data_IF_262664601321
#
_entry.id   IF_262664601321
#
_cell.length_a   1.000
_cell.length_b   1.000
_cell.length_c   1.000
_cell.angle_alpha   90.00
_cell.angle_beta   90.00
_cell.angle_gamma   90.00
#
_symmetry.space_group_name_H-M   'P 1'
#
loop_
_entity.id
_entity.type
_entity.pdbx_description
1 polymer ?
#
# COMPACT_ATOMS: atom_id res chain seq x y z
N UNK A 1 -16.41 -13.20 -28.74
CA UNK A 1 -15.78 -12.91 -27.42
C UNK A 1 -15.95 -14.05 -26.62
N UNK A 2 -17.58 -13.73 -26.01
CA UNK A 2 -18.00 -14.05 -24.73
C UNK A 2 -18.68 -15.72 -25.57
N UNK A 3 -19.11 -15.51 -26.95
CA UNK A 3 -19.23 -16.90 -27.76
C UNK A 3 -18.23 -17.51 -27.75
N UNK A 4 -17.17 -17.48 -27.51
CA UNK A 4 -15.78 -18.74 -27.29
C UNK A 4 -15.20 -18.97 -26.35
N UNK A 5 -15.63 -18.00 -24.82
CA UNK A 5 -15.62 -18.25 -23.83
C UNK A 5 -17.23 -19.62 -23.53
N UNK A 6 -17.99 -19.23 -24.12
CA UNK A 6 -19.36 -20.00 -23.70
C UNK A 6 -18.80 -21.38 -24.24
N UNK A 7 -17.97 -21.43 -25.21
CA UNK A 7 -17.66 -22.60 -26.39
C UNK A 7 -16.44 -23.17 -25.53
N UNK A 8 -16.06 -22.86 -25.54
CA UNK A 8 -14.57 -23.30 -24.76
C UNK A 8 -15.31 -24.04 -22.98
N UNK A 9 -15.77 -23.61 -22.64
CA UNK A 9 -16.26 -23.92 -21.13
C UNK A 9 -17.74 -25.18 -21.47
N UNK A 10 -18.28 -25.66 -22.46
CA UNK A 10 -18.80 -26.52 -23.02
C UNK A 10 -17.67 -27.58 -23.24
N UNK A 11 -16.99 -27.19 -23.88
CA UNK A 11 -15.81 -28.31 -24.13
C UNK A 11 -15.31 -28.74 -23.38
N UNK A 12 -14.94 -28.11 -22.21
CA UNK A 12 -14.35 -28.16 -20.91
C UNK A 12 -14.90 -29.07 -20.38
N UNK A 13 -16.43 -28.70 -20.06
CA UNK A 13 -17.09 -29.76 -19.26
C UNK A 13 -17.70 -30.50 -20.02
N UNK A 14 -18.01 -31.19 -21.87
CA UNK A 14 -17.77 -32.27 -22.28
C UNK A 14 -17.10 -33.30 -22.18
N UNK A 15 -14.96 -32.40 -21.88
CA UNK A 15 -14.13 -33.25 -21.73
C UNK A 15 -14.29 -33.99 -20.27
N UNK A 16 -14.79 -33.30 -19.45
CA UNK A 16 -14.76 -33.74 -18.02
C UNK A 16 -15.86 -34.78 -18.26
N UNK A 17 -16.52 -34.92 -18.46
CA UNK A 17 -18.07 -35.68 -18.82
C UNK A 17 -17.62 -36.78 -19.39
N UNK A 18 -16.59 -36.86 -20.25
CA UNK A 18 -15.75 -38.14 -21.11
C UNK A 18 -14.81 -38.61 -20.18
N UNK A 19 -14.56 -38.20 -19.06
CA UNK A 19 -13.33 -38.70 -17.91
C UNK A 19 -11.98 -38.74 -18.66
N UNK A 20 -11.74 -37.64 -19.82
CA UNK A 20 -10.62 -36.87 -20.43
C UNK A 20 -10.39 -35.43 -19.88
N UNK A 21 -9.72 -36.08 -18.30
CA UNK A 21 -9.88 -35.20 -17.35
C UNK A 21 -8.78 -33.62 -17.46
N UNK A 22 -7.37 -34.46 -18.19
CA UNK A 22 -6.13 -33.37 -19.26
C UNK A 22 -6.63 -32.61 -19.42
N UNK A 23 -7.54 -33.07 -20.54
CA UNK A 23 -7.80 -32.01 -21.35
C UNK A 23 -9.48 -31.07 -21.08
N UNK A 24 -9.85 -31.70 -20.20
CA UNK A 24 -10.89 -30.31 -19.15
C UNK A 24 -10.33 -29.45 -18.56
N UNK A 25 -9.06 -30.03 -18.06
CA UNK A 25 -8.23 -29.09 -17.04
C UNK A 25 -7.67 -27.94 -17.56
N UNK A 26 -6.52 -28.49 -19.02
CA UNK A 26 -6.06 -27.24 -19.55
C UNK A 26 -6.80 -26.71 -20.18
N UNK A 27 -8.19 -27.05 -20.64
CA UNK A 27 -9.08 -26.03 -21.35
C UNK A 27 -9.67 -24.53 -20.43
N UNK A 28 -9.91 -25.14 -18.88
CA UNK A 28 -10.08 -24.35 -17.39
C UNK A 28 -9.28 -23.55 -17.04
N UNK A 29 -7.84 -24.08 -17.37
CA UNK A 29 -6.60 -23.44 -16.71
C UNK A 29 -6.29 -22.29 -18.55
N UNK A 30 -7.10 -22.23 -19.64
CA UNK A 30 -7.27 -21.54 -20.60
C UNK A 30 -7.99 -20.32 -20.48
N UNK A 31 -8.92 -21.02 -19.67
CA UNK A 31 -10.36 -19.98 -19.40
C UNK A 31 -10.00 -18.71 -18.27
N UNK A 32 -9.72 -19.45 -17.61
CA UNK A 32 -8.47 -18.84 -16.23
C UNK A 32 -8.00 -17.20 -16.71
N UNK A 33 -7.02 -17.65 -17.83
CA UNK A 33 -6.17 -16.65 -18.17
C UNK A 33 -7.32 -15.68 -19.45
N UNK A 34 -7.85 -16.42 -20.09
CA UNK A 34 -9.03 -15.20 -20.75
C UNK A 34 -10.06 -14.47 -20.20
N UNK A 35 -10.46 -15.54 -19.18
CA UNK A 35 -11.18 -14.41 -18.13
C UNK A 35 -10.26 -12.97 -17.09
N UNK A 36 -9.20 -13.13 -17.16
CA UNK A 36 -8.29 -12.56 -16.58
C UNK A 36 -8.36 -11.45 -17.13
N UNK A 37 -7.63 -11.41 -18.43
CA UNK A 37 -7.27 -10.56 -19.60
C UNK A 37 -9.18 -9.72 -19.87
N UNK A 38 -10.17 -10.09 -19.72
CA UNK A 38 -11.25 -9.81 -19.68
C UNK A 38 -11.60 -8.67 -18.64
N UNK A 39 -10.57 -8.84 -17.64
CA UNK A 39 -11.16 -8.15 -15.76
C UNK A 39 -12.50 -8.73 -15.19
N UNK A 40 -12.66 -10.34 -15.79
CA UNK A 40 -13.84 -10.97 -15.45
C UNK A 40 -13.09 -11.56 -14.27
N UNK A 41 -12.57 -11.06 -12.67
CA UNK A 41 -11.75 -12.11 -11.71
C UNK A 41 -12.69 -13.27 -11.32
N UNK A 42 -13.64 -12.98 -10.80
CA UNK A 42 -14.91 -13.91 -10.37
C UNK A 42 -15.04 -15.65 -11.45
N UNK A 43 -15.09 -15.27 -12.67
CA UNK A 43 -14.97 -16.39 -13.85
C UNK A 43 -13.81 -16.92 -13.38
N UNK A 44 -12.95 -15.99 -13.39
CA UNK A 44 -11.71 -16.95 -13.34
C UNK A 44 -10.85 -17.53 -12.08
N UNK A 45 -11.70 -17.10 -10.96
CA UNK A 45 -11.79 -18.08 -9.86
C UNK A 45 -12.31 -19.17 -10.14
N UNK A 46 -13.41 -19.36 -10.68
CA UNK A 46 -14.30 -19.99 -10.94
C UNK A 46 -14.07 -21.36 -12.14
N UNK A 47 -13.14 -20.93 -13.13
CA UNK A 47 -13.09 -21.45 -13.85
C UNK A 47 -11.41 -22.47 -13.38
N UNK A 48 -10.69 -22.03 -12.27
CA UNK A 48 -9.26 -22.20 -11.42
C UNK A 48 -10.17 -23.31 -10.75
N UNK A 49 -10.86 -23.04 -9.90
CA UNK A 49 -11.84 -24.42 -9.07
C UNK A 49 -12.11 -25.60 -10.31
N UNK A 50 -12.43 -25.35 -11.34
CA UNK A 50 -13.07 -26.25 -12.10
C UNK A 50 -11.88 -27.14 -12.64
N UNK A 51 -11.03 -26.64 -12.85
CA UNK A 51 -9.19 -26.95 -13.28
C UNK A 51 -8.85 -27.91 -12.18
N UNK A 52 -9.04 -27.25 -10.70
CA UNK A 52 -8.36 -28.12 -9.96
C UNK A 52 -9.46 -29.24 -9.85
N UNK A 53 -10.50 -29.56 -9.88
CA UNK A 53 -11.70 -30.68 -9.74
C UNK A 53 -11.18 -31.69 -10.45
N UNK A 54 -10.63 -31.01 -12.27
CA UNK A 54 -10.29 -32.13 -13.20
C UNK A 54 -9.08 -32.44 -12.85
N UNK A 55 -8.06 -31.62 -12.49
CA UNK A 55 -6.72 -32.37 -12.31
C UNK A 55 -6.28 -33.80 -10.61
N UNK A 56 -7.82 -33.20 -9.61
CA UNK A 56 -8.04 -34.16 -8.47
C UNK A 56 -8.23 -35.27 -9.34
N UNK A 57 -8.13 -35.43 -10.29
CA UNK A 57 -8.96 -36.88 -10.87
C UNK A 57 -7.67 -37.74 -11.38
N UNK A 58 -6.66 -37.43 -11.40
CA UNK A 58 -5.45 -38.02 -11.82
C UNK A 58 -4.27 -37.76 -10.43
N UNK A 59 -3.00 -39.12 -10.51
CA UNK A 59 -2.32 -39.25 -9.72
C UNK A 59 -1.15 -38.05 -10.29
N UNK A 60 -0.25 -37.69 -8.75
CA UNK A 60 0.97 -36.98 -9.55
C UNK A 60 0.60 -35.53 -10.07
N UNK A 61 -0.63 -34.50 -9.86
CA UNK A 61 -0.97 -33.69 -10.35
C UNK A 61 -1.03 -32.29 -9.03
N UNK A 62 -0.34 -32.83 -8.08
CA UNK A 62 -0.43 -31.91 -6.70
C UNK A 62 -0.21 -30.66 -7.12
N UNK A 63 1.81 -30.32 -7.82
CA UNK A 63 1.98 -28.78 -8.17
C UNK A 63 1.44 -27.98 -9.05
N UNK A 64 0.36 -28.76 -10.31
CA UNK A 64 -1.00 -28.67 -10.72
C UNK A 64 -1.58 -27.52 -9.71
N UNK A 65 -2.26 -28.36 -8.96
CA UNK A 65 -3.54 -27.75 -8.07
C UNK A 65 -2.69 -27.01 -6.92
N UNK A 66 -1.38 -27.10 -6.79
CA UNK A 66 -1.07 -25.77 -5.75
C UNK A 66 -0.86 -24.50 -6.58
N UNK A 67 -0.29 -24.64 -7.79
CA UNK A 67 -0.51 -23.07 -8.77
C UNK A 67 -1.59 -22.30 -8.99
N UNK A 68 -3.03 -23.57 -9.22
CA UNK A 68 -3.89 -23.19 -9.18
C UNK A 68 -4.30 -22.21 -7.91
N UNK A 69 -3.84 -23.38 -6.69
CA UNK A 69 -4.10 -22.29 -5.68
C UNK A 69 -4.10 -21.20 -5.54
N UNK A 70 -2.52 -20.90 -5.73
CA UNK A 70 -1.71 -19.75 -5.63
C UNK A 70 -2.61 -18.82 -6.90
N UNK A 71 -2.64 -18.98 -8.01
CA UNK A 71 -3.60 -18.63 -8.89
C UNK A 71 -4.82 -17.60 -8.18
N UNK A 72 -5.85 -18.57 -7.56
CA UNK A 72 -6.72 -18.15 -7.02
C UNK A 72 -6.30 -17.14 -5.83
N UNK A 73 -5.67 -17.38 -5.04
CA UNK A 73 -5.27 -15.86 -4.12
C UNK A 73 -4.40 -14.88 -5.03
N UNK A 74 -4.05 -14.59 -5.63
CA UNK A 74 -3.55 -13.43 -6.62
C UNK A 74 -4.73 -13.11 -7.20
N UNK A 75 -5.27 -13.57 -7.96
CA UNK A 75 -6.76 -13.17 -8.49
C UNK A 75 -7.59 -12.33 -7.64
N UNK A 76 -8.09 -13.10 -6.26
CA UNK A 76 -8.36 -12.28 -5.31
C UNK A 76 -7.88 -10.79 -5.06
N UNK A 77 -6.42 -11.11 -4.56
CA UNK A 77 -6.00 -9.99 -4.19
C UNK A 77 -5.91 -8.77 -5.17
N UNK A 78 -5.65 -9.28 -6.31
CA UNK A 78 -6.59 -8.32 -7.01
C UNK A 78 -7.71 -7.55 -7.46
N UNK A 79 -8.47 -8.29 -7.12
CA UNK A 79 -9.98 -8.01 -7.24
C UNK A 79 -9.84 -7.03 -5.92
N UNK A 80 -9.73 -7.84 -4.53
CA UNK A 80 -9.51 -6.73 -3.53
C UNK A 80 -9.10 -5.38 -3.87
N UNK A 81 -7.95 -5.08 -4.53
CA UNK A 81 -7.11 -4.20 -4.41
C UNK A 81 -7.94 -3.10 -5.30
N UNK A 82 -8.84 -3.54 -6.52
CA UNK A 82 -9.94 -2.72 -7.67
C UNK A 82 -10.80 -2.23 -6.14
N UNK A 83 -11.86 -3.17 -5.68
CA UNK A 83 -12.75 -2.81 -4.98
C UNK A 83 -11.93 -1.38 -3.91
N UNK A 84 -10.95 -1.77 -2.71
CA UNK A 84 -10.61 -0.56 -2.23
C UNK A 84 -9.80 0.34 -3.24
N UNK A 85 -9.86 0.66 -4.04
CA UNK A 85 -9.56 1.83 -5.14
C UNK A 85 -10.61 2.69 -5.30
N UNK A 86 -11.80 1.73 -5.62
CA UNK A 86 -13.17 1.93 -6.62
C UNK A 86 -13.50 3.17 -4.85
N UNK A 87 -13.47 2.58 -3.84
CA UNK A 87 -13.93 2.87 -2.51
C UNK A 87 -13.27 4.08 -2.00
N UNK A 88 -12.47 3.83 -2.74
CA UNK A 88 -10.98 5.58 -1.87
C UNK A 88 -12.08 6.65 -3.14
N UNK A 89 -11.75 6.38 -4.07
CA UNK A 89 -12.43 7.39 -5.02
C UNK A 89 -13.77 8.35 -4.92
N UNK A 90 -15.08 7.10 -4.31
CA UNK A 90 -16.40 6.90 -3.63
C UNK A 90 -15.99 7.74 -2.70
N UNK A 91 -15.22 7.86 -1.35
CA UNK A 91 -15.09 8.64 -0.21
C UNK A 91 -14.35 9.78 -0.41
N UNK A 92 -13.74 9.84 -1.19
CA UNK A 92 -13.07 11.17 -1.80
C UNK A 92 -13.74 11.97 -2.59
N UNK A 93 -15.15 11.67 -3.10
CA UNK A 93 -16.10 12.39 -3.75
C UNK A 93 -17.21 12.89 -2.56
N UNK A 94 -16.77 11.92 -1.65
CA UNK A 94 -18.20 12.40 -0.73
C UNK A 94 -17.01 13.06 0.44
N UNK A 95 -15.92 13.45 1.01
CA UNK A 95 -15.41 14.13 1.14
C UNK A 95 -14.80 13.44 2.29
N UNK A 96 -14.93 12.17 2.68
CA UNK A 96 -14.74 11.27 3.90
C UNK A 96 -13.03 11.00 3.21
N UNK A 97 -12.11 12.33 3.69
CA UNK A 97 -10.71 11.94 3.30
C UNK A 97 -10.15 10.90 3.73
N UNK A 98 -10.38 10.61 4.93
CA UNK A 98 -9.25 9.83 5.90
C UNK A 98 -9.72 8.27 5.58
N UNK A 99 -11.11 7.97 4.92
CA UNK A 99 -11.37 6.73 4.65
C UNK A 99 -10.85 6.54 3.55
N UNK A 100 -10.41 7.43 2.52
CA UNK A 100 -9.98 8.13 1.02
C UNK A 100 -8.87 6.87 1.00
N UNK A 101 -7.96 7.97 2.11
CA UNK A 101 -6.48 7.51 2.04
C UNK A 101 -6.50 6.39 2.55
N UNK A 102 -7.01 6.03 3.71
CA UNK A 102 -6.75 4.20 4.09
C UNK A 102 -7.35 3.49 2.95
N UNK A 103 -8.08 3.67 2.45
CA UNK A 103 -8.61 2.67 1.16
C UNK A 103 -7.53 2.83 0.10
N UNK A 104 -7.00 4.03 -0.44
CA UNK A 104 -5.90 3.99 -1.17
C UNK A 104 -4.61 3.33 -0.55
N UNK A 105 -4.36 3.25 0.48
CA UNK A 105 -3.30 2.74 1.27
C UNK A 105 -3.47 1.32 0.93
N UNK A 106 -4.82 0.50 0.99
CA UNK A 106 -5.01 -0.97 1.40
C UNK A 106 -4.73 -1.41 -0.49
N UNK A 107 -5.58 -0.56 -1.30
CA UNK A 107 -5.25 -0.81 -2.80
C UNK A 107 -3.90 -0.47 -2.85
N UNK A 108 -3.22 0.25 -2.69
CA UNK A 108 -1.61 0.00 -2.87
C UNK A 108 -0.40 -1.20 -2.56
N UNK A 109 -1.18 -1.38 -1.18
CA UNK A 109 -0.79 -2.52 -0.49
C UNK A 109 -1.43 -4.02 -1.40
N UNK A 110 -2.25 -4.16 -2.02
CA UNK A 110 -2.52 -5.26 -3.02
C UNK A 110 -2.02 -5.66 -4.21
N UNK A 111 -2.06 -3.81 -4.76
CA UNK A 111 -1.03 -3.95 -6.20
C UNK A 111 0.41 -4.36 -6.38
N UNK A 112 0.98 -4.26 -5.11
CA UNK A 112 2.13 -4.34 -4.55
C UNK A 112 2.74 -6.02 -4.48
N UNK A 113 1.22 -6.81 -4.06
CA UNK A 113 1.58 -8.23 -3.67
C UNK A 113 1.26 -9.07 -5.00
N UNK A 114 0.54 -7.77 -6.04
CA UNK A 114 0.57 -8.66 -6.89
C UNK A 114 1.59 -8.28 -8.38
N UNK A 115 2.54 -7.42 -7.68
CA UNK A 115 3.91 -7.02 -8.47
C UNK A 115 3.49 -6.15 -9.82
N UNK A 116 1.83 -5.32 -9.49
CA UNK A 116 1.52 -4.34 -10.54
C UNK A 116 2.56 -2.59 -9.74
N UNK A 117 3.46 -2.41 -9.78
CA UNK A 117 4.26 -1.64 -8.88
C UNK A 117 3.64 -0.16 -9.61
N UNK A 118 3.39 0.04 -10.57
CA UNK A 118 3.24 1.39 -10.84
C UNK A 118 1.88 1.55 -10.39
N UNK A 119 1.02 1.04 -10.57
CA UNK A 119 -0.67 1.39 -9.25
C UNK A 119 -0.54 1.37 -8.44
N UNK A 120 0.78 0.72 -7.86
CA UNK A 120 0.85 0.38 -6.26
C UNK A 120 1.47 1.65 -5.98
N UNK A 121 2.67 1.98 -6.54
CA UNK A 121 2.63 3.62 -6.33
C UNK A 121 1.76 5.04 -6.71
N UNK A 122 1.53 4.81 -7.23
CA UNK A 122 0.10 5.57 -8.01
C UNK A 122 -1.34 5.52 -6.36
N UNK A 123 -1.36 4.74 -6.03
CA UNK A 123 -2.76 4.61 -4.62
C UNK A 123 -1.71 4.88 -3.77
N UNK A 124 -0.28 5.01 -3.55
CA UNK A 124 0.47 5.57 -2.14
C UNK A 124 0.60 6.78 -2.13
N UNK A 125 0.62 7.17 -3.17
CA UNK A 125 1.45 8.57 -3.66
C UNK A 125 -0.16 9.59 -3.44
N UNK A 126 -1.86 9.08 -3.78
CA UNK A 126 -2.87 9.52 -3.99
C UNK A 126 -2.92 9.85 -1.57
N UNK A 127 -2.89 8.38 -1.02
CA UNK A 127 -3.16 8.00 0.25
C UNK A 127 -2.13 9.85 0.89
N UNK A 128 -0.73 9.40 0.76
CA UNK A 128 0.36 10.82 1.18
C UNK A 128 -0.94 11.89 1.04
N UNK A 129 -0.74 12.37 -0.21
CA UNK A 129 -1.17 13.75 -0.19
C UNK A 129 -2.23 13.91 0.53
N UNK A 130 -3.59 13.17 0.57
CA UNK A 130 -4.61 13.16 1.46
C UNK A 130 -4.05 13.37 3.22
N UNK A 131 -3.67 12.73 3.22
CA UNK A 131 -2.78 12.53 4.99
C UNK A 131 -2.12 13.89 5.37
N UNK A 132 -1.53 14.41 4.23
CA UNK A 132 -0.80 15.46 4.16
C UNK A 132 -1.52 17.14 3.95
N UNK A 133 -2.63 16.54 3.57
CA UNK A 133 -3.25 17.36 3.74
C UNK A 133 -4.21 17.77 5.01
N UNK A 134 -4.76 16.50 5.58
CA UNK A 134 -5.01 15.84 6.77
C UNK A 134 -3.97 16.28 7.89
N UNK A 135 -2.84 15.93 7.93
CA UNK A 135 -1.63 16.98 8.92
C UNK A 135 -1.88 18.19 9.03
N UNK A 136 -1.81 19.03 7.69
CA UNK A 136 -2.21 20.31 8.00
C UNK A 136 -2.72 20.99 8.38
N UNK A 137 -3.98 20.53 8.42
CA UNK A 137 -5.66 20.88 9.26
C UNK A 137 -5.16 20.70 10.43
N UNK A 138 -4.96 19.72 11.08
CA UNK A 138 -5.04 19.08 12.69
C UNK A 138 -3.68 20.24 12.60
N UNK A 139 -3.28 20.61 12.35
CA UNK A 139 -2.00 21.77 12.52
C UNK A 139 -2.12 23.07 12.67
N UNK A 140 -2.89 23.47 11.93
CA UNK A 140 -3.56 24.80 11.73
C UNK A 140 -5.00 24.76 13.12
N UNK A 141 -6.00 23.78 13.61
CA UNK A 141 -6.50 23.59 14.77
C UNK A 141 -5.85 23.45 15.16
N UNK A 142 -4.78 23.08 15.81
CA UNK A 142 -3.64 22.82 17.11
C UNK A 142 -4.03 21.74 17.45
N UNK A 143 -4.53 20.60 16.52
CA UNK A 143 -4.59 19.08 17.02
C UNK A 143 -3.50 18.48 16.63
N UNK A 144 -2.21 18.85 17.53
CA UNK A 144 -0.88 18.43 17.74
C UNK A 144 -1.16 16.70 17.57
N UNK A 145 -1.94 15.89 18.26
CA UNK A 145 -2.11 14.62 18.69
C UNK A 145 -2.15 13.98 16.90
N UNK A 146 -3.37 14.82 16.74
CA UNK A 146 -4.21 13.73 15.14
C UNK A 146 -3.04 14.46 13.82
N UNK A 147 -2.55 15.11 13.90
CA UNK A 147 -1.12 15.88 13.15
C UNK A 147 -0.09 14.71 13.46
N UNK A 148 0.39 14.39 14.36
CA UNK A 148 1.72 13.27 14.62
C UNK A 148 0.93 12.23 14.26
N UNK A 149 0.19 11.66 14.67
CA UNK A 149 -0.51 10.65 13.64
C UNK A 149 -0.47 10.09 12.51
N UNK A 150 -0.56 11.19 11.72
CA UNK A 150 -0.82 11.22 9.76
C UNK A 150 0.13 11.69 9.60
N UNK A 151 1.28 12.40 10.30
CA UNK A 151 2.72 12.38 9.87
C UNK A 151 3.59 11.05 10.02
N UNK A 152 3.34 10.42 10.92
CA UNK A 152 3.53 8.89 10.83
C UNK A 152 3.31 8.10 9.94
N UNK A 153 1.79 7.80 9.67
CA UNK A 153 1.78 7.66 8.22
C UNK A 153 1.79 7.69 6.85
N UNK A 154 2.33 8.90 6.94
CA UNK A 154 2.80 9.36 5.44
C UNK A 154 4.18 9.03 5.72
N UNK A 155 5.09 9.13 6.70
CA UNK A 155 6.04 8.49 6.78
C UNK A 155 6.24 7.27 5.92
N UNK A 156 5.25 6.07 6.85
CA UNK A 156 4.95 5.03 6.55
C UNK A 156 4.93 4.65 4.98
N UNK A 157 4.36 5.55 4.40
CA UNK A 157 3.49 5.21 3.24
C UNK A 157 4.65 5.61 2.12
N UNK A 158 5.77 7.11 2.19
CA UNK A 158 7.10 7.17 1.27
C UNK A 158 7.67 5.81 1.85
N UNK A 159 7.56 5.20 2.74
CA UNK A 159 8.57 4.29 2.92
C UNK A 159 8.26 3.04 2.13
N UNK A 160 6.77 2.43 1.63
CA UNK A 160 5.90 1.88 0.91
C UNK A 160 6.13 2.16 -0.79
N UNK A 161 6.44 3.27 -0.65
CA UNK A 161 6.49 3.95 -2.65
C UNK A 161 7.90 4.19 -2.27
N UNK A 162 8.96 3.84 -1.55
CA UNK A 162 11.02 3.72 -1.98
C UNK A 162 10.67 2.21 -2.10
N UNK A 163 9.99 1.06 -1.48
CA UNK A 163 10.14 0.02 -1.24
C UNK A 163 9.58 -0.48 -2.73
N UNK A 164 8.80 0.30 -3.47
CA UNK A 164 7.96 -0.39 -4.50
C UNK A 164 9.18 0.33 -5.85
N UNK A 165 9.35 1.46 -5.59
CA UNK A 165 10.76 1.71 -6.55
C UNK A 165 12.17 1.07 -6.98
N UNK A 166 12.45 0.68 -5.81
CA UNK A 166 13.38 -0.18 -5.14
C UNK A 166 12.94 -1.82 -6.03
N UNK A 167 11.74 -2.64 -5.78
CA UNK A 167 11.49 -3.74 -6.82
C UNK A 167 11.34 -3.41 -8.22
N UNK A 168 11.05 -1.74 -8.61
CA UNK A 168 11.27 -1.97 -10.13
C UNK A 168 12.13 -1.93 -10.22
N UNK A 169 13.32 -0.85 -9.70
CA UNK A 169 15.01 -1.43 -9.88
C UNK A 169 15.67 -2.62 -10.23
N UNK A 170 15.38 -3.44 -9.59
CA UNK A 170 15.63 -4.97 -9.32
C UNK A 170 15.29 -5.64 -10.55
N UNK A 171 13.73 -5.88 -10.67
CA UNK A 171 12.84 -6.33 -11.55
C UNK A 171 13.00 -6.23 -12.93
N UNK A 172 13.19 -5.20 -13.17
CA UNK A 172 13.18 -4.45 -14.45
C UNK A 172 14.51 -4.59 -15.08
N UNK A 173 15.61 -6.08 -15.55
CA UNK A 173 16.86 -6.23 -16.37
C UNK A 173 16.99 -5.57 -17.06
N UNK A 174 16.12 -4.68 -18.30
CA UNK A 174 16.69 -4.26 -19.18
C UNK A 174 15.88 -2.49 -18.95
N UNK A 175 16.26 -1.86 -18.01
CA UNK A 175 15.97 -0.49 -17.70
C UNK A 175 17.01 -0.08 -18.85
N UNK A 176 16.61 1.10 -19.39
CA UNK A 176 17.95 1.91 -20.10
C UNK A 176 18.26 3.08 -19.03
N UNK A 177 19.52 3.56 -19.63
CA UNK A 177 20.01 4.12 -18.28
C UNK A 177 19.25 5.32 -17.95
N UNK A 178 18.39 6.22 -18.98
CA UNK A 178 17.64 7.28 -18.96
C UNK A 178 16.09 6.87 -17.32
N UNK A 179 15.94 5.81 -18.09
CA UNK A 179 14.41 5.03 -17.16
C UNK A 179 15.40 4.70 -15.62
N UNK A 180 16.53 4.01 -16.00
CA UNK A 180 16.89 3.97 -14.24
C UNK A 180 17.44 5.35 -13.67
N UNK A 181 17.95 6.54 -14.46
CA UNK A 181 18.15 7.73 -13.87
C UNK A 181 16.83 8.37 -12.92
N UNK A 182 15.79 8.37 -13.62
CA UNK A 182 14.39 9.02 -13.91
C UNK A 182 14.32 8.00 -12.03
N UNK A 183 14.37 7.03 -12.03
CA UNK A 183 13.50 6.30 -11.21
C UNK A 183 14.44 6.16 -10.02
N UNK A 184 15.76 6.37 -9.92
CA UNK A 184 16.56 6.69 -8.83
C UNK A 184 16.49 8.49 -8.20
N UNK A 185 16.08 9.49 -9.13
CA UNK A 185 15.84 11.06 -8.94
C UNK A 185 14.32 10.92 -8.24
N UNK A 186 13.47 10.05 -8.86
CA UNK A 186 12.05 10.01 -7.99
C UNK A 186 12.47 9.41 -6.47
N UNK A 187 13.17 7.98 -6.25
CA UNK A 187 13.27 7.80 -5.21
C UNK A 187 14.13 8.90 -4.07
N UNK A 188 14.65 9.59 -4.32
CA UNK A 188 15.50 10.48 -3.75
C UNK A 188 14.50 11.93 -3.24
N UNK A 189 13.75 11.96 -4.35
CA UNK A 189 12.71 12.92 -4.15
C UNK A 189 12.07 12.34 -3.00
N UNK A 190 11.60 11.22 -2.94
CA UNK A 190 10.54 10.43 -1.65
C UNK A 190 11.19 10.28 -0.84
N UNK A 191 12.27 10.07 -0.57
CA UNK A 191 13.22 10.03 0.49
C UNK A 191 13.63 11.98 1.25
N UNK A 192 13.62 12.43 0.31
CA UNK A 192 13.97 14.06 0.78
C UNK A 192 12.36 14.31 1.37
N UNK A 193 11.46 14.14 0.71
CA UNK A 193 10.16 14.37 1.29
C UNK A 193 9.41 13.92 2.68
N UNK A 194 10.01 12.49 2.90
CA UNK A 194 9.94 11.37 3.57
C UNK A 194 10.52 12.24 5.21
N UNK A 195 11.97 12.82 4.67
CA UNK A 195 12.81 13.39 6.04
C UNK A 195 11.80 15.11 6.31
N UNK A 196 11.29 15.26 5.36
CA UNK A 196 10.23 16.90 5.84
C UNK A 196 9.12 16.34 6.82
N UNK A 197 8.70 15.26 5.92
CA UNK A 197 7.33 14.68 6.75
C UNK A 197 7.65 14.00 8.33
N UNK A 198 8.80 13.95 8.70
CA UNK A 198 9.32 13.79 9.80
C UNK A 198 9.94 14.97 10.94
N UNK A 199 10.40 16.42 10.11
CA UNK A 199 10.41 17.43 10.68
C UNK A 199 9.24 17.77 11.12
N UNK A 200 8.39 17.52 9.96
CA UNK A 200 7.05 17.99 10.65
C UNK A 200 6.40 17.55 11.40
N UNK A 201 6.50 16.43 12.00
CA UNK A 201 6.23 15.43 13.11
C UNK A 201 6.37 15.85 14.09
N UNK A 202 8.36 15.98 14.34
CA UNK A 202 8.96 16.53 15.28
C UNK A 202 8.53 18.16 15.87
N UNK A 203 8.06 19.27 15.16
CA UNK A 203 7.46 20.37 15.26
C UNK A 203 5.91 19.80 15.86
N UNK A 204 5.14 19.03 15.07
CA UNK A 204 3.96 18.47 16.04
C UNK A 204 4.10 18.24 17.72
N UNK A 205 5.61 17.64 17.59
CA UNK A 205 5.90 17.28 19.27
C UNK A 205 6.41 18.21 19.71
N UNK A 206 6.97 19.19 19.19
CA UNK A 206 7.27 20.65 19.98
C UNK A 206 5.81 21.12 20.78
N UNK A 207 5.10 21.36 19.65
CA UNK A 207 3.92 22.60 19.77
C UNK A 207 3.02 21.29 20.67
N UNK A 208 3.24 20.18 20.80
CA UNK A 208 2.13 19.50 21.68
C UNK A 208 2.78 19.83 23.25
N UNK A 209 3.67 19.64 23.34
CA UNK A 209 4.81 19.54 24.67
C UNK A 209 4.47 21.36 25.09
N UNK A 210 4.70 22.25 24.36
CA UNK A 210 4.38 23.63 24.76
C UNK A 210 2.75 23.81 24.82
N UNK A 211 2.13 22.73 24.69
CA UNK A 211 0.19 23.19 24.87
C UNK A 211 0.62 22.75 26.47
N UNK A 212 0.96 21.41 26.91
CA UNK A 212 1.17 21.27 28.43
C UNK A 212 1.71 22.06 28.86
N UNK A 213 2.97 22.61 28.49
CA UNK A 213 3.25 23.33 29.72
C UNK A 213 2.96 24.82 29.76
N UNK A 214 1.83 24.99 29.06
CA UNK A 214 0.38 26.28 29.30
C UNK A 214 -0.56 25.88 29.87
N UNK A 215 -0.23 24.52 30.53
CA UNK A 215 -1.46 24.24 31.72
C UNK A 215 -0.91 23.48 32.62
N UNK A 216 -1.30 24.67 34.06
CA UNK A 216 -0.35 24.89 35.18
C UNK A 216 -0.81 23.79 35.87
N UNK A 217 -0.54 22.10 35.51
CA UNK A 217 -1.12 21.09 35.82
C UNK A 217 0.49 20.34 36.67
N UNK A 218 0.56 19.81 37.78
CA UNK A 218 2.01 19.02 38.28
C UNK A 218 2.79 18.45 36.92
N UNK A 219 1.18 17.13 36.76
CA UNK A 219 1.73 16.37 35.49
C UNK A 219 2.55 16.84 34.06
N UNK A 220 1.96 17.69 33.75
CA UNK A 220 1.79 18.29 32.12
C UNK A 220 3.73 18.58 31.75
N UNK A 221 4.18 18.83 33.16
CA UNK A 221 6.07 19.28 32.80
C UNK A 221 6.67 18.13 32.40
N UNK A 222 6.36 17.03 33.12
CA UNK A 222 6.99 15.39 32.75
C UNK A 222 6.57 14.52 31.52
N UNK A 223 4.82 15.08 30.62
CA UNK A 223 4.49 15.03 29.80
C UNK A 223 5.15 16.14 28.21
N UNK A 224 5.32 16.94 28.57
CA UNK A 224 6.02 17.78 27.87
C UNK A 224 7.28 17.53 27.56
N UNK A 225 7.78 16.96 28.68
CA UNK A 225 9.51 16.21 28.58
C UNK A 225 9.37 15.31 27.77
N UNK A 226 8.58 14.43 27.62
CA UNK A 226 8.44 12.89 26.83
C UNK A 226 8.23 13.31 25.72
N UNK A 227 7.24 14.35 25.07
CA UNK A 227 7.23 14.91 23.98
C UNK A 227 8.47 15.99 23.25
N UNK A 228 9.34 16.85 23.78
CA UNK A 228 10.37 17.29 23.49
C UNK A 228 11.42 15.84 23.07
N UNK A 229 11.60 14.98 24.03
CA UNK A 229 12.54 13.51 23.94
C UNK A 229 11.88 13.20 22.44
N UNK A 230 10.52 12.81 21.96
CA UNK A 230 10.40 12.54 20.62
C UNK A 230 10.40 13.04 19.67
N UNK A 231 10.59 14.72 20.00
CA UNK A 231 10.79 15.19 18.92
C UNK A 231 12.53 15.78 18.54
N UNK A 232 13.52 15.40 19.20
CA UNK A 232 14.53 15.07 19.60
C UNK A 232 15.15 14.20 18.45
N UNK A 233 14.79 12.93 19.26
CA UNK A 233 14.81 11.44 18.50
C UNK A 233 14.60 11.64 16.67
N UNK A 234 13.64 12.37 16.76
CA UNK A 234 13.18 12.22 15.43
C UNK A 234 14.29 13.20 14.43
N UNK A 235 14.68 14.22 14.89
CA UNK A 235 15.68 15.12 14.37
C UNK A 235 16.72 14.79 14.25
N UNK A 236 16.95 13.86 15.31
CA UNK A 236 18.23 13.47 15.01
C UNK A 236 18.66 12.42 14.15
N UNK A 237 17.23 11.23 13.53
CA UNK A 237 16.92 10.47 12.57
C UNK A 237 17.11 11.26 11.51
N UNK A 238 16.87 12.56 10.96
CA UNK A 238 17.11 13.12 9.97
C UNK A 238 18.15 14.03 9.73
N UNK A 239 19.61 13.88 10.65
CA UNK A 239 20.84 15.11 10.42
C UNK A 239 20.25 16.29 10.76
N UNK A 240 19.19 16.38 11.31
CA UNK A 240 18.64 18.19 11.73
C UNK A 240 19.15 18.40 13.23
N UNK A 241 20.46 18.14 13.46
CA UNK A 241 21.38 17.98 14.80
C UNK A 241 21.35 19.42 15.23
N UNK A 242 21.41 20.66 14.94
CA UNK A 242 20.94 22.12 15.09
C UNK A 242 19.38 21.91 15.68
N UNK A 243 18.60 22.25 15.18
CA UNK A 243 17.39 22.10 15.39
C UNK A 243 17.39 21.12 16.81
N UNK A 244 17.71 19.59 16.89
CA UNK A 244 17.36 18.71 18.21
C UNK A 244 18.36 19.64 19.32
N UNK A 245 19.25 20.10 18.99
CA UNK A 245 20.14 20.41 20.08
C UNK A 245 19.16 22.11 20.25
N UNK A 246 18.82 22.62 19.93
CA UNK A 246 17.84 23.79 20.18
C UNK A 246 16.55 23.24 21.07
N UNK A 247 15.77 22.17 20.85
CA UNK A 247 14.99 21.45 21.37
C UNK A 247 15.26 21.13 22.78
N UNK A 248 16.42 20.51 23.04
CA UNK A 248 17.23 19.73 23.69
C UNK A 248 17.93 21.27 25.25
N UNK A 249 18.17 22.01 24.88
CA UNK A 249 17.91 23.27 25.77
C UNK A 249 16.44 23.69 26.43
N UNK A 250 15.44 23.67 25.27
CA UNK A 250 13.96 23.79 25.74
C UNK A 250 13.25 22.78 26.62
N UNK A 251 14.37 21.73 26.20
CA UNK A 251 13.71 20.49 27.33
C UNK A 251 14.35 20.92 28.95
N UNK A 252 15.87 20.97 29.18
CA UNK A 252 16.84 21.24 29.88
C UNK A 252 15.89 22.02 30.90
N UNK A 253 15.05 23.56 30.69
CA UNK A 253 14.95 24.74 30.93
C UNK A 253 13.30 24.26 31.73
N UNK A 254 12.87 22.70 32.01
CA UNK A 254 11.55 22.67 32.49
C UNK A 254 11.59 21.10 33.10
N UNK A 255 12.83 21.14 33.26
CA UNK A 255 13.08 19.59 34.00
C UNK A 255 14.04 20.71 35.34
#
# INVERSE_FOLDING_TARGET
MKSQIDQLKGEAEANYSASRWEDSAKTYEHLVGLAQQNNELEQAIEFAIAAIHAWKQMTDKETRINRLYQSIGLIGVKKAAIGFEQQAKTAETNNELKNSALNFEEAGTGYSLIQNYDRAKTCFESSVKIFEDLSSEAMKDADFETAIHMFDRVCKLYEKIITVLDKILIDKKELDRVAKHSLLEEKAKMEKNMALSKKNKAYSHEKLAQSYLDKDEPDCNRIAEKEYSKAIEILESIDEIQLAKKLQTKKENIT
#
